data_IF_453362992826
#
_entry.id   IF_453362992826
#
_cell.length_a   1.000
_cell.length_b   1.000
_cell.length_c   1.000
_cell.angle_alpha   90.00
_cell.angle_beta   90.00
_cell.angle_gamma   90.00
#
_symmetry.space_group_name_H-M   'P 1'
#
loop_
_entity.id
_entity.type
_entity.pdbx_description
1 polymer ?
#
# COMPACT_ATOMS: atom_id res chain seq x y z
N UNK A 1 -9.74 11.31 -10.47
CA UNK A 1 -8.59 10.36 -10.06
C UNK A 1 -7.61 9.52 -10.88
N UNK A 2 -8.55 8.97 -10.69
CA UNK A 2 -8.35 7.51 -11.15
C UNK A 2 -8.16 6.95 -12.91
N UNK A 3 -8.83 7.82 -13.87
CA UNK A 3 -8.75 8.04 -14.84
C UNK A 3 -7.25 8.61 -15.06
N UNK A 4 -7.15 9.73 -14.72
CA UNK A 4 -5.98 10.37 -14.89
C UNK A 4 -4.57 9.38 -15.00
N UNK A 5 -5.04 8.83 -13.63
CA UNK A 5 -3.68 8.08 -13.33
C UNK A 5 -3.46 6.82 -14.33
N UNK A 6 -4.15 6.46 -15.19
CA UNK A 6 -4.24 4.95 -15.51
C UNK A 6 -3.99 5.76 -17.39
N UNK A 7 -4.80 6.73 -17.68
CA UNK A 7 -4.68 6.84 -18.81
C UNK A 7 -3.70 8.15 -19.35
N UNK A 8 -3.80 9.24 -18.65
CA UNK A 8 -2.91 9.60 -18.81
C UNK A 8 -0.88 9.75 -19.32
N UNK A 9 -0.59 8.65 -18.53
CA UNK A 9 0.96 8.13 -19.08
C UNK A 9 0.56 7.41 -20.03
N UNK A 10 0.03 6.92 -20.53
CA UNK A 10 -0.37 5.68 -21.54
C UNK A 10 -0.52 6.76 -23.04
N UNK A 11 -1.11 7.68 -22.39
CA UNK A 11 -1.84 8.40 -23.75
C UNK A 11 -0.38 9.70 -24.06
N UNK A 12 0.15 9.98 -23.12
CA UNK A 12 1.65 10.92 -23.70
C UNK A 12 2.47 9.57 -24.08
N UNK A 13 2.37 8.77 -23.87
CA UNK A 13 3.31 7.78 -24.70
C UNK A 13 3.25 7.22 -26.13
N UNK A 14 1.89 6.80 -25.93
CA UNK A 14 1.59 6.32 -27.28
C UNK A 14 1.58 7.78 -28.62
N UNK A 15 1.00 9.09 -27.96
CA UNK A 15 1.52 10.26 -28.76
C UNK A 15 2.70 10.39 -29.15
N UNK A 16 3.53 10.37 -28.22
CA UNK A 16 4.79 10.31 -29.05
C UNK A 16 5.41 9.43 -29.81
N UNK A 17 5.00 7.61 -29.02
CA UNK A 17 5.31 6.76 -30.24
C UNK A 17 4.74 7.29 -31.66
N UNK A 18 3.79 7.83 -31.65
CA UNK A 18 2.95 8.09 -33.23
C UNK A 18 3.38 9.18 -34.00
N UNK A 19 3.89 10.42 -33.37
CA UNK A 19 4.63 11.47 -33.90
C UNK A 19 5.82 11.27 -34.08
N UNK A 20 6.61 10.65 -33.11
CA UNK A 20 7.95 9.97 -33.49
C UNK A 20 9.03 11.60 -32.44
N UNK A 21 9.99 11.19 -31.71
CA UNK A 21 10.79 12.24 -31.49
C UNK A 21 11.36 12.96 -32.24
N UNK A 22 11.84 12.38 -32.66
CA UNK A 22 12.75 12.68 -34.14
C UNK A 22 12.57 14.08 -35.01
N UNK A 23 10.76 13.54 -35.10
CA UNK A 23 9.89 14.33 -36.05
C UNK A 23 9.47 16.17 -35.54
N UNK A 24 9.71 15.92 -33.98
CA UNK A 24 9.06 16.92 -33.42
C UNK A 24 9.61 18.39 -33.48
N UNK A 25 9.15 19.52 -33.52
CA UNK A 25 10.46 20.59 -33.43
C UNK A 25 10.51 21.01 -32.11
N UNK A 26 11.43 22.12 -31.92
CA UNK A 26 12.04 22.09 -30.47
C UNK A 26 10.93 22.66 -29.52
N UNK A 27 9.90 23.29 -30.11
CA UNK A 27 8.76 24.16 -28.77
C UNK A 27 8.02 22.71 -28.62
N UNK A 28 7.30 21.64 -29.46
CA UNK A 28 6.68 20.54 -29.20
C UNK A 28 7.43 19.40 -28.19
N UNK A 29 9.18 19.47 -28.50
CA UNK A 29 9.67 19.03 -27.39
C UNK A 29 9.51 19.33 -26.39
N UNK A 30 9.56 20.73 -26.05
CA UNK A 30 9.38 21.15 -24.56
C UNK A 30 8.37 21.10 -24.02
N UNK A 31 7.19 21.24 -25.07
CA UNK A 31 5.73 21.20 -24.35
C UNK A 31 5.61 19.88 -23.75
N UNK A 32 5.83 18.30 -24.64
CA UNK A 32 6.07 16.75 -24.53
C UNK A 32 7.06 16.54 -23.33
N UNK A 33 7.81 17.48 -22.72
CA UNK A 33 8.79 16.99 -21.77
C UNK A 33 7.87 17.42 -20.43
N UNK A 34 7.07 18.66 -20.26
CA UNK A 34 6.23 19.36 -19.30
C UNK A 34 5.52 18.33 -19.10
N UNK A 35 4.48 17.46 -20.54
CA UNK A 35 3.59 16.38 -20.28
C UNK A 35 4.04 15.20 -19.47
N UNK A 36 5.44 14.95 -19.65
CA UNK A 36 6.13 13.86 -19.37
C UNK A 36 6.71 13.62 -17.92
N UNK A 37 6.94 14.60 -17.15
CA UNK A 37 7.20 15.56 -15.76
C UNK A 37 5.72 15.27 -15.16
N UNK A 38 4.96 16.11 -15.09
CA UNK A 38 3.94 15.87 -15.08
C UNK A 38 3.51 14.49 -14.90
N UNK A 39 3.02 13.50 -16.19
CA UNK A 39 2.68 12.08 -16.23
C UNK A 39 3.61 11.37 -14.73
N UNK A 40 4.64 11.42 -14.10
CA UNK A 40 5.52 11.26 -13.72
C UNK A 40 5.52 11.58 -12.03
N UNK A 41 5.26 12.52 -11.72
CA UNK A 41 4.65 12.82 -10.69
C UNK A 41 3.07 12.31 -10.46
N UNK A 42 2.28 12.04 -11.22
CA UNK A 42 1.30 11.70 -11.20
C UNK A 42 1.47 9.81 -10.72
N UNK A 43 2.24 9.37 -11.45
CA UNK A 43 2.80 8.24 -10.72
C UNK A 43 3.53 8.17 -9.62
N UNK A 44 4.33 9.21 -9.49
CA UNK A 44 5.27 9.12 -7.95
C UNK A 44 3.96 9.20 -6.94
N UNK A 45 3.37 10.22 -7.12
CA UNK A 45 2.02 10.49 -6.26
C UNK A 45 0.97 9.52 -5.84
N UNK A 46 0.91 8.34 -6.42
CA UNK A 46 0.27 7.15 -6.41
C UNK A 46 0.72 6.37 -6.72
N UNK A 47 2.23 6.03 -6.27
CA UNK A 47 2.89 5.21 -6.38
C UNK A 47 2.77 4.04 -6.96
N UNK A 48 2.81 4.38 -8.48
CA UNK A 48 2.73 3.53 -9.49
C UNK A 48 4.28 3.23 -10.69
N UNK A 49 4.40 1.79 -10.58
CA UNK A 49 5.09 2.46 -11.86
C UNK A 49 5.20 1.56 -13.36
N UNK A 50 3.66 1.34 -13.45
CA UNK A 50 3.31 1.06 -15.01
C UNK A 50 3.50 2.64 -15.60
N UNK A 51 4.05 2.45 -16.91
CA UNK A 51 4.71 3.22 -18.25
C UNK A 51 5.74 4.05 -17.20
N UNK A 52 6.32 4.15 -16.09
CA UNK A 52 7.30 4.97 -15.62
C UNK A 52 8.92 4.87 -16.35
N UNK A 53 8.84 3.71 -17.13
CA UNK A 53 10.16 3.41 -17.59
C UNK A 53 10.31 4.15 -19.02
N UNK A 54 8.63 3.90 -19.87
CA UNK A 54 8.92 4.47 -21.02
C UNK A 54 9.19 6.34 -21.09
N UNK A 55 8.12 6.95 -19.56
CA UNK A 55 8.05 8.05 -18.98
C UNK A 55 9.84 8.37 -19.13
N UNK A 56 10.32 7.78 -18.10
CA UNK A 56 11.59 8.10 -17.71
C UNK A 56 12.61 8.26 -19.24
N UNK A 57 12.42 7.16 -20.37
CA UNK A 57 13.40 7.12 -21.82
C UNK A 57 12.62 8.28 -22.43
N UNK A 58 11.53 8.96 -22.31
CA UNK A 58 10.84 10.34 -22.79
C UNK A 58 11.62 11.28 -22.25
N UNK A 59 11.71 11.32 -21.13
CA UNK A 59 12.37 12.61 -20.19
C UNK A 59 13.50 12.71 -20.89
N UNK A 60 14.44 11.39 -20.56
CA UNK A 60 16.15 11.41 -20.97
C UNK A 60 16.11 12.29 -22.53
N UNK A 61 15.69 11.24 -23.50
CA UNK A 61 15.33 11.67 -24.64
C UNK A 61 15.37 13.06 -25.16
N UNK A 62 14.29 13.86 -24.75
CA UNK A 62 13.85 15.04 -24.80
C UNK A 62 14.82 16.22 -23.78
N UNK A 63 15.26 15.72 -22.86
CA UNK A 63 16.55 16.75 -22.38
C UNK A 63 17.38 16.67 -22.79
N UNK A 64 18.20 15.45 -23.19
CA UNK A 64 19.19 14.94 -24.91
C UNK A 64 18.87 16.16 -25.65
N UNK A 65 18.13 16.07 -26.08
CA UNK A 65 17.33 16.89 -27.51
C UNK A 65 17.87 18.32 -27.61
N UNK A 66 17.45 18.75 -26.11
CA UNK A 66 17.31 20.38 -25.61
C UNK A 66 18.95 20.45 -25.22
N UNK A 67 19.49 19.92 -25.40
CA UNK A 67 21.22 20.52 -25.19
C UNK A 67 21.35 21.07 -23.34
N UNK A 68 20.32 20.35 -22.80
CA UNK A 68 19.91 20.81 -21.37
C UNK A 68 21.41 19.59 -20.71
N UNK A 69 22.18 20.33 -20.24
CA UNK A 69 23.34 19.27 -19.79
C UNK A 69 23.32 19.68 -17.90
N UNK A 70 22.34 19.36 -17.82
CA UNK A 70 21.46 19.69 -16.70
C UNK A 70 22.28 18.33 -15.69
N UNK A 71 22.38 18.40 -14.60
CA UNK A 71 22.66 17.25 -13.14
C UNK A 71 21.94 16.56 -13.38
N UNK A 72 20.14 16.82 -13.41
CA UNK A 72 19.23 16.26 -13.68
C UNK A 72 19.02 15.03 -14.45
N UNK A 73 20.16 14.68 -15.52
CA UNK A 73 19.94 13.83 -16.74
C UNK A 73 20.35 12.79 -16.18
N UNK A 74 21.26 12.66 -15.21
CA UNK A 74 22.17 11.64 -14.76
C UNK A 74 21.27 10.94 -13.40
N UNK A 75 20.49 11.49 -12.90
CA UNK A 75 19.66 11.19 -12.03
C UNK A 75 18.15 10.19 -12.43
N UNK A 76 17.75 10.84 -13.80
CA UNK A 76 16.68 9.97 -14.48
C UNK A 76 17.37 8.52 -15.07
N UNK A 77 18.50 9.07 -15.45
CA UNK A 77 19.35 7.48 -15.57
C UNK A 77 19.55 6.35 -14.67
N UNK A 78 19.75 7.30 -13.51
CA UNK A 78 19.87 6.29 -12.40
C UNK A 78 18.84 5.33 -11.96
N UNK A 79 17.84 6.20 -11.89
CA UNK A 79 16.91 6.00 -11.38
C UNK A 79 15.78 4.76 -12.22
N UNK A 80 16.03 4.90 -13.79
CA UNK A 80 15.89 4.24 -14.82
C UNK A 80 16.54 2.69 -14.80
N UNK A 81 17.83 2.91 -14.80
CA UNK A 81 18.23 1.19 -14.63
C UNK A 81 18.27 0.51 -13.51
N UNK A 82 17.76 1.58 -12.28
CA UNK A 82 17.37 0.55 -10.99
C UNK A 82 16.00 -0.10 -11.24
N UNK A 83 15.17 0.15 -11.91
CA UNK A 83 13.79 0.09 -12.30
C UNK A 83 13.91 -1.21 -13.33
N UNK A 84 14.91 -0.34 -14.26
CA UNK A 84 15.18 -2.16 -15.32
C UNK A 84 15.60 -3.08 -14.90
N UNK A 85 16.67 -3.34 -13.63
CA UNK A 85 17.37 -4.05 -13.15
C UNK A 85 16.18 -4.72 -12.56
N UNK A 86 15.07 -4.46 -11.71
CA UNK A 86 14.18 -5.01 -10.88
C UNK A 86 13.18 -5.20 -11.46
N UNK A 87 13.17 -4.87 -12.48
CA UNK A 87 12.04 -6.05 -14.04
C UNK A 87 12.80 -7.15 -14.28
N UNK A 88 14.05 -7.07 -14.53
CA UNK A 88 15.10 -8.15 -15.10
C UNK A 88 15.32 -8.94 -13.89
N UNK A 89 14.97 -8.71 -12.53
CA UNK A 89 15.47 -10.00 -11.86
C UNK A 89 14.29 -10.03 -10.94
N UNK A 90 13.22 -9.86 -11.05
CA UNK A 90 11.83 -10.52 -10.44
C UNK A 90 11.18 -10.77 -11.82
N UNK A 91 11.49 -10.59 -12.88
CA UNK A 91 11.07 -11.32 -14.02
C UNK A 91 9.78 -10.96 -14.31
N UNK A 92 9.19 -10.16 -14.86
CA UNK A 92 8.12 -9.34 -15.43
C UNK A 92 8.01 -9.28 -16.87
N UNK A 93 8.43 -9.85 -18.24
CA UNK A 93 8.05 -9.25 -19.12
C UNK A 93 6.18 -9.27 -19.67
N UNK A 94 5.49 -8.39 -19.02
CA UNK A 94 4.21 -7.95 -19.24
C UNK A 94 4.54 -6.60 -20.72
N UNK A 95 3.94 -6.86 -21.48
CA UNK A 95 3.34 -5.98 -22.45
C UNK A 95 3.16 -4.53 -21.20
N UNK A 96 2.58 -3.48 -21.64
CA UNK A 96 2.52 -2.66 -20.57
C UNK A 96 0.47 -2.75 -20.66
N UNK A 97 -0.12 -3.72 -21.43
CA UNK A 97 -1.57 -3.39 -21.28
C UNK A 97 -2.53 -4.29 -20.66
N UNK A 98 -1.82 -4.99 -19.90
CA UNK A 98 -2.87 -5.65 -19.30
C UNK A 98 -3.24 -5.03 -17.97
N UNK A 99 -4.65 -5.11 -18.52
CA UNK A 99 -5.72 -4.20 -17.58
C UNK A 99 -5.74 -4.69 -15.96
N UNK A 100 -4.41 -5.39 -15.64
CA UNK A 100 -4.22 -6.05 -14.21
C UNK A 100 -4.42 -4.73 -13.09
N UNK A 101 -3.03 -3.99 -13.14
CA UNK A 101 -2.83 -3.01 -12.17
C UNK A 101 -4.42 -2.13 -12.19
N UNK A 102 -5.10 -2.00 -13.06
CA UNK A 102 -6.95 -1.53 -12.76
C UNK A 102 -7.66 -2.21 -11.91
N UNK A 103 -7.24 -3.63 -11.65
CA UNK A 103 -8.59 -4.49 -10.79
C UNK A 103 -7.77 -4.40 -9.41
N UNK A 104 -6.70 -4.12 -8.96
CA UNK A 104 -5.96 -4.71 -7.74
C UNK A 104 -6.44 -3.29 -6.95
N UNK A 105 -6.50 -2.23 -6.87
CA UNK A 105 -6.95 -0.70 -6.27
C UNK A 105 -7.99 -0.94 -6.20
N UNK A 106 -9.04 -1.56 -6.72
CA UNK A 106 -10.52 -1.90 -6.35
C UNK A 106 -10.63 -2.72 -5.35
N UNK A 107 -10.63 -2.48 -4.14
CA UNK A 107 -11.66 -3.32 -3.26
C UNK A 107 -12.34 -4.20 -3.18
N UNK A 108 -11.92 -5.08 -3.84
CA UNK A 108 -13.06 -6.42 -4.09
C UNK A 108 -13.48 -7.05 -3.08
N UNK A 109 -14.30 -6.62 -2.41
CA UNK A 109 -15.15 -7.60 -1.68
C UNK A 109 -15.87 -8.35 -1.67
N UNK A 110 -15.82 -9.78 -1.84
CA UNK A 110 -16.43 -10.70 -1.74
C UNK A 110 -17.63 -10.93 -0.84
N UNK A 111 -18.75 -10.14 -0.79
CA UNK A 111 -19.91 -9.89 0.48
C UNK A 111 -19.78 -10.91 0.96
N UNK A 112 -20.36 -12.58 0.11
CA UNK A 112 -20.96 -13.50 0.79
C UNK A 112 -19.99 -14.14 1.79
N UNK A 113 -18.93 -14.14 1.32
CA UNK A 113 -17.06 -14.52 2.44
C UNK A 113 -17.16 -13.48 3.58
N UNK A 114 -17.54 -12.43 3.01
CA UNK A 114 -17.20 -11.34 4.49
C UNK A 114 -18.08 -11.51 5.45
N UNK A 115 -19.28 -11.56 5.20
CA UNK A 115 -20.61 -12.02 6.00
C UNK A 115 -20.52 -13.49 6.59
N UNK A 116 -19.99 -14.37 6.06
CA UNK A 116 -19.42 -15.68 6.81
C UNK A 116 -18.39 -15.44 7.58
N UNK A 117 -17.46 -14.76 7.58
CA UNK A 117 -16.20 -14.63 7.87
C UNK A 117 -16.22 -14.09 9.19
N UNK A 118 -16.95 -12.76 8.94
CA UNK A 118 -17.24 -11.72 10.18
C UNK A 118 -18.22 -11.94 11.08
N UNK A 119 -19.19 -12.95 10.83
CA UNK A 119 -19.96 -13.51 11.59
C UNK A 119 -19.19 -14.97 12.62
N UNK A 120 -18.37 -15.37 11.83
CA UNK A 120 -17.40 -16.14 12.80
C UNK A 120 -17.00 -15.56 13.72
N UNK A 121 -16.10 -14.32 13.02
CA UNK A 121 -15.33 -13.41 14.32
C UNK A 121 -16.43 -13.19 15.35
N UNK A 122 -17.47 -12.42 14.94
CA UNK A 122 -18.75 -11.62 16.09
C UNK A 122 -18.90 -12.93 16.86
N UNK A 123 -19.20 -13.89 16.36
CA UNK A 123 -19.79 -14.91 17.28
C UNK A 123 -21.20 -15.42 17.26
N UNK A 124 -21.52 -13.87 16.20
CA UNK A 124 -23.69 -13.70 16.63
C UNK A 124 -23.84 -15.16 15.44
N UNK A 125 -24.99 -15.69 16.06
CA UNK A 125 -25.65 -16.93 15.26
C UNK A 125 -26.39 -16.25 14.30
N UNK A 126 -26.38 -17.60 12.97
CA UNK A 126 -27.40 -17.27 11.93
C UNK A 126 -28.75 -16.05 12.53
N UNK A 127 -29.12 -16.72 13.12
CA UNK A 127 -30.84 -16.10 13.74
C UNK A 127 -30.45 -14.66 13.99
N UNK A 128 -29.40 -14.05 14.86
CA UNK A 128 -29.45 -13.12 15.33
C UNK A 128 -28.73 -12.28 14.08
N UNK A 129 -28.00 -12.50 12.92
CA UNK A 129 -27.94 -12.01 11.78
C UNK A 129 -28.99 -11.63 10.78
N UNK A 130 -29.86 -12.65 11.21
CA UNK A 130 -31.27 -12.35 10.01
C UNK A 130 -31.88 -11.12 10.14
N UNK A 131 -32.52 -11.77 11.54
CA UNK A 131 -33.41 -10.63 12.13
C UNK A 131 -34.50 -10.81 11.95
N UNK A 132 -35.09 -9.43 11.28
CA UNK A 132 -36.51 -9.00 10.62
C UNK A 132 -36.76 -8.80 9.47
N UNK A 133 -35.01 -9.07 8.96
CA UNK A 133 -35.16 -8.69 7.38
C UNK A 133 -34.64 -9.86 6.50
N UNK A 134 -34.26 -10.98 7.13
CA UNK A 134 -34.13 -12.18 6.13
C UNK A 134 -34.57 -13.35 7.14
N UNK A 135 -35.02 -14.92 5.95
CA UNK A 135 -35.26 -15.85 7.08
C UNK A 135 -33.61 -16.46 7.09
N UNK A 136 -33.30 -17.00 8.29
CA UNK A 136 -31.89 -17.50 8.71
C UNK A 136 -31.52 -19.07 7.59
N UNK A 137 -32.41 -19.30 6.99
CA UNK A 137 -32.43 -20.68 5.63
C UNK A 137 -31.77 -19.35 4.55
N UNK A 138 -31.95 -18.34 4.19
CA UNK A 138 -31.76 -17.16 3.21
C UNK A 138 -30.41 -16.87 3.74
N UNK A 139 -30.26 -16.42 4.82
CA UNK A 139 -28.62 -15.98 5.60
C UNK A 139 -27.75 -17.07 5.09
N UNK A 140 -28.19 -18.75 5.39
CA UNK A 140 -27.15 -19.81 5.34
C UNK A 140 -26.86 -20.01 3.61
N UNK A 141 -27.75 -19.35 2.77
CA UNK A 141 -27.80 -19.61 1.89
C UNK A 141 -26.77 -18.63 0.93
N UNK A 142 -27.05 -17.30 1.48
CA UNK A 142 -26.07 -16.22 1.07
C UNK A 142 -24.58 -16.28 1.89
N UNK A 143 -24.49 -16.86 2.66
CA UNK A 143 -23.05 -17.21 3.33
C UNK A 143 -22.24 -18.66 2.96
N UNK A 144 -23.33 -19.17 1.82
CA UNK A 144 -22.75 -20.48 1.40
C UNK A 144 -22.59 -20.16 -0.35
N UNK A 145 -22.49 -19.08 -0.47
CA UNK A 145 -22.52 -18.63 -1.87
C UNK A 145 -23.46 -18.79 -2.79
N UNK A 146 -24.56 -19.69 -2.22
CA UNK A 146 -25.70 -20.39 -3.31
C UNK A 146 -26.54 -19.06 -3.72
N UNK A 147 -26.81 -18.32 -2.91
CA UNK A 147 -27.46 -17.06 -3.49
C UNK A 147 -26.58 -15.66 -3.07
N UNK A 148 -26.75 -14.58 -4.53
CA UNK A 148 -26.16 -13.55 -4.18
C UNK A 148 -27.35 -12.29 -3.37
N UNK A 149 -26.75 -12.07 -2.78
CA UNK A 149 -28.10 -11.11 -1.58
C UNK A 149 -27.89 -9.60 -2.71
N UNK A 150 -29.21 -8.75 -2.48
CA UNK A 150 -29.48 -7.82 -3.28
C UNK A 150 -28.60 -6.50 -2.04
N UNK A 151 -28.29 -5.51 -2.95
CA UNK A 151 -27.33 -4.53 -2.08
C UNK A 151 -28.08 -4.22 -0.71
N UNK A 152 -29.07 -4.00 -0.91
CA UNK A 152 -30.26 -3.11 0.82
C UNK A 152 -30.02 -4.74 1.73
N UNK A 153 -29.95 -5.76 1.28
CA UNK A 153 -29.84 -7.23 1.89
C UNK A 153 -28.33 -7.15 2.87
N UNK A 154 -27.51 -6.64 1.91
CA UNK A 154 -25.50 -7.13 2.24
C UNK A 154 -25.54 -5.85 2.99
N UNK A 155 -26.02 -4.60 2.78
CA UNK A 155 -25.94 -3.80 3.59
C UNK A 155 -26.54 -3.99 5.08
N UNK A 156 -27.69 -4.25 5.19
CA UNK A 156 -28.71 -4.70 6.74
C UNK A 156 -27.82 -5.66 7.29
N UNK A 157 -27.18 -6.96 6.66
CA UNK A 157 -26.37 -7.86 6.77
C UNK A 157 -24.94 -7.52 7.52
N UNK A 158 -24.03 -6.36 6.32
CA UNK A 158 -22.88 -6.47 7.36
C UNK A 158 -23.12 -4.82 8.14
N UNK A 159 -24.20 -4.35 8.30
CA UNK A 159 -24.35 -3.52 9.15
C UNK A 159 -24.46 -4.06 10.77
N UNK A 160 -24.91 -5.35 10.93
CA UNK A 160 -25.55 -5.64 11.92
C UNK A 160 -24.21 -6.73 12.41
N UNK A 161 -23.58 -6.84 11.57
CA UNK A 161 -21.60 -7.23 11.93
C UNK A 161 -21.05 -6.27 11.81
N UNK A 162 -21.53 -4.74 12.33
CA UNK A 162 -20.45 -3.57 12.50
C UNK A 162 -19.38 -3.27 11.56
N UNK A 163 -20.28 -3.51 10.16
CA UNK A 163 -19.21 -3.32 9.10
C UNK A 163 -20.05 -2.17 8.19
N UNK A 164 -20.39 -1.40 9.00
CA UNK A 164 -21.23 -0.48 8.45
C UNK A 164 -20.34 0.60 7.65
N UNK A 165 -21.07 0.83 6.33
CA UNK A 165 -20.42 1.40 5.14
C UNK A 165 -19.45 0.70 4.16
N UNK A 166 -19.23 -0.57 4.36
CA UNK A 166 -18.24 -1.38 3.78
C UNK A 166 -18.64 -1.54 2.42
N UNK A 167 -19.62 -1.56 1.74
CA UNK A 167 -20.30 -1.46 0.19
C UNK A 167 -20.61 -0.55 -0.53
N UNK A 168 -19.65 0.39 -0.17
CA UNK A 168 -19.22 1.47 -0.86
C UNK A 168 -17.84 1.76 -0.73
N UNK A 169 -16.94 1.71 -1.37
CA UNK A 169 -15.18 1.93 -2.01
C UNK A 169 -14.45 2.66 -1.09
N UNK A 170 -15.78 3.83 -0.82
CA UNK A 170 -15.00 5.08 0.29
C UNK A 170 -15.60 4.46 2.09
N UNK A 171 -14.53 3.63 2.55
CA UNK A 171 -15.47 3.30 4.15
C UNK A 171 -15.36 4.41 5.06
N UNK A 172 -14.52 5.76 4.56
CA UNK A 172 -15.19 7.13 4.98
C UNK A 172 -15.93 8.01 4.21
N UNK A 173 -17.02 8.26 5.32
CA UNK A 173 -18.13 9.05 4.63
C UNK A 173 -17.76 10.88 5.15
N UNK A 174 -17.21 11.71 4.37
CA UNK A 174 -17.32 12.86 4.25
C UNK A 174 -18.33 13.97 3.88
N UNK A 175 -17.95 14.89 4.61
CA UNK A 175 -19.09 16.14 3.40
C UNK A 175 -18.66 16.04 2.23
N UNK A 176 -17.55 16.15 2.04
CA UNK A 176 -17.67 16.13 -0.03
C UNK A 176 -15.75 15.40 0.14
N UNK A 177 -15.40 15.86 -1.58
CA UNK A 177 -13.79 14.39 -2.21
C UNK A 177 -12.90 15.77 -1.29
N UNK A 178 -13.33 16.75 -0.21
CA UNK A 178 -12.21 17.43 0.12
C UNK A 178 -11.73 16.82 1.23
N UNK A 179 -12.56 16.25 1.86
CA UNK A 179 -12.61 15.18 3.15
C UNK A 179 -11.55 13.68 2.75
N UNK A 180 -11.62 13.18 1.50
CA UNK A 180 -10.88 12.80 1.48
C UNK A 180 -9.51 12.52 0.72
N UNK A 181 -9.54 13.69 0.12
CA UNK A 181 -8.10 14.67 -0.37
C UNK A 181 -7.47 15.02 1.23
N UNK A 182 -7.86 15.42 2.14
CA UNK A 182 -7.36 15.76 3.20
C UNK A 182 -6.85 14.79 4.24
N UNK A 183 -7.95 13.56 3.78
CA UNK A 183 -6.85 12.68 4.65
C UNK A 183 -5.70 11.96 3.64
N UNK A 184 -5.87 11.84 2.34
CA UNK A 184 -4.52 11.19 1.72
C UNK A 184 -3.31 12.48 2.19
N UNK A 185 -3.55 13.72 2.44
CA UNK A 185 -2.35 14.60 2.27
C UNK A 185 -2.06 14.46 4.29
N UNK A 186 -2.96 13.69 5.02
CA UNK A 186 -2.36 13.65 6.37
C UNK A 186 -1.69 12.22 6.39
N UNK A 187 -2.08 11.26 6.07
CA UNK A 187 -1.33 10.15 6.05
C UNK A 187 -0.15 10.53 5.27
N UNK A 188 0.21 11.22 3.82
CA UNK A 188 1.19 11.59 3.36
C UNK A 188 2.30 11.98 4.28
N UNK A 189 1.66 13.14 5.02
CA UNK A 189 2.45 14.13 5.98
C UNK A 189 2.97 13.43 7.67
N UNK A 190 2.53 12.20 7.55
CA UNK A 190 2.86 11.60 8.65
C UNK A 190 4.04 10.52 8.24
N UNK A 191 3.65 9.70 6.82
CA UNK A 191 5.00 9.29 6.38
C UNK A 191 5.90 9.74 5.89
N UNK A 192 6.00 11.52 5.68
CA UNK A 192 7.19 12.47 5.51
C UNK A 192 8.10 12.93 6.59
N UNK A 193 7.28 12.41 7.86
CA UNK A 193 7.65 13.07 9.32
C UNK A 193 7.57 14.68 9.58
N UNK A 194 5.98 14.88 8.51
CA UNK A 194 5.70 16.20 8.74
C UNK A 194 4.44 16.58 9.78
N UNK A 195 5.07 16.33 11.18
CA UNK A 195 4.10 15.78 12.13
C UNK A 195 2.85 17.04 12.35
N UNK A 196 3.75 18.69 12.76
CA UNK A 196 2.71 19.36 12.75
C UNK A 196 1.28 19.85 11.63
N UNK A 197 1.66 19.51 10.82
CA UNK A 197 1.26 19.77 9.39
C UNK A 197 -0.10 18.34 9.56
N UNK A 198 0.31 17.22 9.72
CA UNK A 198 -0.84 15.92 9.94
C UNK A 198 -1.70 16.44 11.29
N UNK A 199 -0.88 16.83 12.30
CA UNK A 199 -2.35 17.15 13.08
C UNK A 199 -3.19 18.23 12.72
N UNK A 200 -2.58 19.08 12.31
CA UNK A 200 -3.44 20.14 11.67
C UNK A 200 -4.23 19.61 10.25
N UNK A 201 -4.22 18.88 9.87
CA UNK A 201 -5.23 18.23 8.54
C UNK A 201 -5.96 17.03 9.62
N UNK A 202 -5.84 16.36 10.31
CA UNK A 202 -6.25 15.51 11.40
C UNK A 202 -7.59 16.49 12.32
N UNK A 203 -6.97 17.53 12.54
CA UNK A 203 -8.35 18.38 13.24
C UNK A 203 -9.37 19.10 12.63
N UNK A 204 -8.83 19.03 11.00
CA UNK A 204 -9.62 19.52 10.16
C UNK A 204 -10.45 18.11 9.52
N UNK A 205 -9.90 16.87 9.31
CA UNK A 205 -10.95 16.07 8.95
C UNK A 205 -12.39 15.88 9.96
N UNK A 206 -11.83 15.83 11.28
CA UNK A 206 -12.58 15.87 12.44
C UNK A 206 -14.12 16.75 11.97
N UNK A 207 -14.48 18.00 11.61
CA UNK A 207 -14.73 18.84 11.17
C UNK A 207 -15.66 17.94 10.27
N UNK A 208 -14.81 17.49 9.14
CA UNK A 208 -15.40 16.94 7.80
C UNK A 208 -15.84 15.41 7.53
N UNK A 209 -15.74 14.80 8.35
CA UNK A 209 -16.11 13.17 9.00
C UNK A 209 -17.04 13.77 9.64
N UNK A 210 -18.34 12.64 9.37
CA UNK A 210 -19.68 12.41 9.94
C UNK A 210 -19.29 11.76 11.11
N UNK A 211 -19.38 12.33 12.46
CA UNK A 211 -19.34 12.16 13.45
C UNK A 211 -20.44 10.71 14.04
N UNK A 212 -21.58 10.73 13.53
CA UNK A 212 -22.01 9.04 13.67
C UNK A 212 -21.91 8.08 13.01
N UNK A 213 -20.87 8.52 12.02
CA UNK A 213 -19.87 7.23 11.53
C UNK A 213 -19.33 6.45 12.13
N UNK A 214 -19.08 4.74 12.24
CA UNK A 214 -18.39 4.06 13.43
C UNK A 214 -17.12 4.89 13.20
N UNK A 215 -16.63 3.92 11.66
CA UNK A 215 -15.44 3.85 11.15
C UNK A 215 -15.09 5.05 11.24
N UNK A 216 -15.29 6.28 10.86
CA UNK A 216 -14.62 7.93 10.64
C UNK A 216 -14.05 7.84 12.32
N UNK A 217 -14.56 7.51 13.55
CA UNK A 217 -14.24 7.80 14.44
C UNK A 217 -13.04 6.92 14.78
N UNK A 218 -12.77 5.71 14.31
CA UNK A 218 -12.26 4.71 14.72
C UNK A 218 -10.79 4.93 13.90
N UNK A 219 -10.83 5.63 12.29
CA UNK A 219 -9.76 5.90 11.40
C UNK A 219 -9.42 7.51 11.72
N UNK A 220 -10.07 8.48 12.68
CA UNK A 220 -9.14 9.20 13.60
C UNK A 220 -8.72 9.09 14.72
N UNK A 221 -9.20 7.94 15.33
CA UNK A 221 -8.47 7.48 16.83
C UNK A 221 -6.64 7.12 16.07
N UNK A 222 -7.50 5.84 15.13
CA UNK A 222 -6.31 5.40 14.60
C UNK A 222 -4.99 6.61 14.37
N UNK A 223 -5.60 7.46 13.73
CA UNK A 223 -4.43 8.52 13.08
C UNK A 223 -3.73 9.17 14.20
N UNK A 224 -4.34 9.51 15.09
CA UNK A 224 -3.82 10.23 16.50
C UNK A 224 -3.09 9.42 17.62
N UNK A 225 -3.36 8.05 17.17
CA UNK A 225 -2.34 7.17 18.38
C UNK A 225 -1.47 6.83 16.89
N UNK A 226 -1.47 6.80 15.70
CA UNK A 226 -0.35 6.67 15.08
C UNK A 226 0.70 7.90 15.41
N UNK A 227 0.71 9.13 14.91
CA UNK A 227 0.97 10.47 14.60
C UNK A 227 1.64 10.41 16.39
N UNK A 228 0.88 10.04 17.54
CA UNK A 228 1.41 10.20 19.12
C UNK A 228 2.47 9.18 18.70
N UNK A 229 2.84 7.73 18.26
CA UNK A 229 3.48 6.86 18.72
C UNK A 229 4.89 7.09 17.53
N UNK A 230 4.52 8.07 16.81
CA UNK A 230 5.58 8.40 15.62
C UNK A 230 6.43 9.48 16.43
N UNK A 231 5.76 10.33 16.99
CA UNK A 231 6.54 11.55 17.71
C UNK A 231 7.06 11.19 19.27
N UNK A 232 6.76 10.09 19.32
CA UNK A 232 7.54 9.70 20.46
C UNK A 232 6.83 9.80 22.29
N UNK A 233 5.17 10.76 21.84
CA UNK A 233 5.00 10.76 22.97
C UNK A 233 3.65 10.17 23.66
N UNK A 234 3.96 8.94 23.55
CA UNK A 234 3.53 7.62 24.07
C UNK A 234 3.85 6.37 23.91
N UNK A 235 3.75 5.46 24.98
CA UNK A 235 4.67 4.79 24.91
C UNK A 235 4.12 3.36 24.09
N UNK A 236 5.17 2.57 23.31
CA UNK A 236 4.56 1.45 22.70
C UNK A 236 3.22 0.25 23.26
N UNK A 237 3.00 -0.06 24.79
CA UNK A 237 2.39 -0.66 25.45
C UNK A 237 1.19 0.16 25.16
N UNK A 238 0.89 1.32 25.68
CA UNK A 238 -0.43 1.71 25.74
C UNK A 238 -0.45 2.15 24.19
N UNK A 239 0.19 2.24 23.45
CA UNK A 239 -0.60 1.86 21.57
C UNK A 239 -0.66 0.73 21.28
N UNK A 240 -0.29 -0.55 21.80
CA UNK A 240 -0.81 -1.22 21.57
C UNK A 240 -2.50 -1.79 22.34
N UNK A 241 -2.36 -1.26 23.57
CA UNK A 241 -3.72 -1.46 24.02
C UNK A 241 -4.91 -0.56 23.59
N UNK A 242 -4.65 1.02 23.35
CA UNK A 242 -5.35 1.71 22.72
C UNK A 242 -5.67 1.04 21.00
N UNK A 243 -4.93 0.08 20.07
CA UNK A 243 -4.73 -0.11 18.80
C UNK A 243 -5.91 -1.31 19.19
N UNK A 244 -5.82 -2.19 20.21
CA UNK A 244 -6.58 -3.55 20.45
C UNK A 244 -8.00 -3.27 20.45
N UNK A 245 -8.40 -1.86 21.26
CA UNK A 245 -9.70 -1.41 21.64
C UNK A 245 -10.49 -0.92 20.30
N UNK A 246 -9.78 -0.60 19.21
CA UNK A 246 -9.96 -0.09 17.91
C UNK A 246 -10.92 -1.17 17.27
N UNK A 247 -10.44 -2.49 17.51
CA UNK A 247 -11.22 -4.18 16.69
C UNK A 247 -12.20 -4.46 17.59
N UNK A 248 -12.69 -5.04 16.72
CA UNK A 248 -14.23 -6.08 17.42
C UNK A 248 -13.49 -7.55 17.86
N UNK A 249 -12.50 -7.82 17.77
CA UNK A 249 -11.88 -8.56 17.95
C UNK A 249 -10.67 -8.77 18.56
N UNK A 250 -10.35 -9.85 19.03
CA UNK A 250 -8.77 -9.99 19.84
C UNK A 250 -7.28 -10.45 18.74
N UNK A 251 -6.40 -9.52 18.63
CA UNK A 251 -4.90 -10.18 17.91
C UNK A 251 -5.02 -11.41 17.82
N UNK A 252 -4.96 -12.11 18.95
CA UNK A 252 -4.31 -13.22 19.19
C UNK A 252 -5.47 -14.71 18.46
N UNK A 253 -6.64 -13.53 17.90
CA UNK A 253 -6.91 -14.41 16.68
C UNK A 253 -7.35 -14.28 15.48
N UNK A 254 -6.53 -13.56 15.09
CA UNK A 254 -6.32 -13.00 13.67
C UNK A 254 -6.20 -13.68 12.66
N UNK A 255 -5.40 -15.00 13.12
CA UNK A 255 -4.93 -16.27 12.30
C UNK A 255 -6.37 -16.97 12.18
N UNK A 256 -7.00 -16.94 12.46
CA UNK A 256 -8.02 -17.77 12.17
C UNK A 256 -9.42 -16.66 11.53
N UNK A 257 -8.87 -15.81 10.46
CA UNK A 257 -10.21 -14.73 9.67
C UNK A 257 -9.57 -14.80 8.85
N UNK A 258 -10.01 -14.78 7.30
CA UNK A 258 -9.27 -14.69 6.15
C UNK A 258 -9.75 -13.09 5.55
N UNK A 259 -10.87 -12.55 6.48
CA UNK A 259 -10.86 -11.02 5.67
C UNK A 259 -10.88 -9.75 7.15
N UNK A 260 -9.82 -9.03 6.19
CA UNK A 260 -9.65 -7.70 7.87
C UNK A 260 -9.84 -6.54 6.27
N UNK A 261 -10.70 -5.56 6.53
CA UNK A 261 -11.21 -4.09 6.11
C UNK A 261 -10.18 -3.52 6.41
N UNK A 262 -10.18 -2.39 5.11
CA UNK A 262 -8.54 -1.59 5.22
C UNK A 262 -8.28 -1.00 6.46
N UNK A 263 -9.29 -0.17 7.06
CA UNK A 263 -8.89 0.11 8.59
C UNK A 263 -8.49 -0.95 9.74
N UNK A 264 -9.24 -1.75 9.17
CA UNK A 264 -8.25 -3.23 10.28
C UNK A 264 -6.58 -3.28 10.00
N UNK A 265 -6.53 -3.40 8.90
CA UNK A 265 -5.18 -3.79 8.28
C UNK A 265 -4.30 -2.47 8.27
N UNK A 266 -4.50 -1.93 8.49
CA UNK A 266 -4.02 -0.41 8.59
C UNK A 266 -3.36 -0.96 10.56
N UNK A 267 -4.56 -0.45 11.18
CA UNK A 267 -4.24 -0.84 12.31
C UNK A 267 -3.51 -2.28 13.06
N UNK A 268 -3.90 -3.24 12.14
CA UNK A 268 -3.06 -4.43 12.42
C UNK A 268 -1.39 -4.11 11.97
N UNK A 269 -1.10 -3.18 10.74
CA UNK A 269 0.13 -2.65 10.36
C UNK A 269 1.13 -2.63 11.28
N UNK A 270 0.05 -1.49 12.36
CA UNK A 270 0.82 -0.88 13.49
C UNK A 270 1.05 -0.80 14.80
N UNK A 271 0.00 -2.14 14.98
CA UNK A 271 0.33 -3.42 16.06
C UNK A 271 1.28 -3.98 15.84
N UNK A 272 2.12 -4.68 14.86
CA UNK A 272 2.83 -5.43 14.48
C UNK A 272 4.19 -4.73 14.41
N UNK A 273 4.00 -3.50 14.24
CA UNK A 273 5.47 -2.72 14.49
C UNK A 273 5.47 -2.13 15.76
N UNK A 274 4.54 -1.88 16.72
CA UNK A 274 4.38 -1.50 17.90
C UNK A 274 5.24 -3.16 18.94
N UNK A 275 4.67 -4.42 18.49
CA UNK A 275 5.10 -5.14 19.40
C UNK A 275 6.90 -6.00 18.87
N UNK A 276 7.17 -5.42 17.24
CA UNK A 276 8.88 -5.61 16.98
C UNK A 276 9.55 -4.64 17.57
N UNK A 277 8.93 -3.62 17.77
CA UNK A 277 9.69 -2.61 18.49
C UNK A 277 9.84 -2.99 19.95
N UNK A 278 8.96 -3.49 21.06
CA UNK A 278 8.91 -4.10 22.30
C UNK A 278 9.67 -5.76 22.15
N UNK A 279 10.03 -5.89 21.16
CA UNK A 279 10.29 -7.48 20.87
C UNK A 279 9.58 -8.49 21.07
N UNK A 280 8.39 -8.41 21.03
CA UNK A 280 7.40 -8.77 21.79
C UNK A 280 7.00 -10.23 20.20
N UNK A 281 7.97 -10.72 19.67
CA UNK A 281 8.24 -11.22 18.34
C UNK A 281 6.98 -12.26 18.51
N UNK A 282 7.28 -13.11 19.41
CA UNK A 282 6.08 -14.02 19.71
C UNK A 282 4.66 -13.84 20.01
N UNK A 283 4.20 -12.84 20.41
CA UNK A 283 2.86 -12.32 19.86
C UNK A 283 2.35 -11.87 18.67
N UNK A 284 3.28 -11.71 17.93
CA UNK A 284 2.93 -11.42 16.15
C UNK A 284 2.40 -12.00 15.67
N UNK A 285 0.94 -12.07 14.97
CA UNK A 285 0.28 -13.32 14.24
C UNK A 285 1.17 -13.73 13.58
N UNK A 286 1.02 -15.15 13.22
CA UNK A 286 1.96 -16.07 12.29
C UNK A 286 1.32 -15.84 10.58
N UNK A 287 2.46 -15.24 10.37
CA UNK A 287 2.44 -14.62 8.93
C UNK A 287 1.50 -15.61 8.09
N UNK A 288 2.08 -16.91 7.75
CA UNK A 288 1.82 -18.20 7.24
C UNK A 288 0.17 -18.61 7.26
N UNK A 289 0.09 -18.57 8.48
CA UNK A 289 -1.16 -18.51 8.89
C UNK A 289 -2.45 -17.61 8.41
N UNK A 290 -1.89 -16.11 8.69
CA UNK A 290 -2.67 -14.92 7.93
C UNK A 290 -2.99 -14.50 6.18
N UNK A 291 -1.80 -15.53 5.89
CA UNK A 291 -1.99 -15.47 4.39
C UNK A 291 -2.58 -16.68 3.55
N UNK A 292 -2.88 -17.73 4.44
CA UNK A 292 -2.94 -19.38 4.64
C UNK A 292 -4.48 -19.55 3.31
N UNK A 293 -5.27 -18.36 3.00
CA UNK A 293 -6.56 -18.14 2.39
C UNK A 293 -6.07 -17.62 1.17
N UNK A 294 -4.70 -17.47 0.78
CA UNK A 294 -4.70 -16.96 -0.91
C UNK A 294 -3.75 -18.04 -1.19
N UNK A 295 -4.85 -19.12 -2.05
CA UNK A 295 -4.48 -20.67 -2.39
C UNK A 295 -3.64 -20.13 -3.67
N UNK A 296 -3.73 -18.79 -5.00
CA UNK A 296 -3.34 -18.89 -6.43
C UNK A 296 -2.97 -17.44 -6.18
N UNK A 297 -1.85 -17.36 -6.83
CA UNK A 297 -1.39 -15.69 -7.83
C UNK A 297 -2.39 -14.91 -8.14
N UNK A 298 -4.07 -15.42 -8.81
CA UNK A 298 -4.80 -14.41 -9.03
C UNK A 298 -4.95 -13.69 -7.98
N UNK A 299 -5.44 -14.57 -6.35
CA UNK A 299 -5.70 -13.70 -5.57
C UNK A 299 -4.61 -12.88 -4.92
N UNK A 300 -3.35 -13.53 -5.00
CA UNK A 300 -2.11 -12.74 -4.24
C UNK A 300 -2.05 -10.90 -4.87
N UNK A 301 -2.46 -11.20 -6.40
CA UNK A 301 -2.55 -9.94 -7.12
C UNK A 301 -4.05 -8.75 -6.85
N UNK A 302 -4.98 -9.87 -6.58
CA UNK A 302 -6.17 -8.86 -6.42
C UNK A 302 -6.04 -8.45 -5.06
N UNK A 303 -5.24 -9.25 -3.87
CA UNK A 303 -4.95 -8.78 -2.58
C UNK A 303 -3.79 -7.64 -2.59
N UNK A 304 -3.11 -7.21 -3.30
CA UNK A 304 -1.55 -6.51 -3.39
C UNK A 304 -1.85 -5.87 -2.42
N UNK A 305 -2.69 -4.45 -2.45
CA UNK A 305 -2.92 -3.29 -1.60
C UNK A 305 -2.54 -3.79 -0.08
N UNK A 306 -3.40 -5.30 0.11
CA UNK A 306 -3.55 -5.77 1.75
C UNK A 306 -2.46 -5.84 1.75
N UNK A 307 -1.35 -6.60 1.06
CA UNK A 307 -0.08 -6.90 1.40
C UNK A 307 0.87 -6.35 1.89
N UNK A 308 1.01 -5.31 0.85
CA UNK A 308 2.40 -3.81 0.44
C UNK A 308 2.57 -3.80 2.30
N UNK A 309 1.53 -3.29 3.05
CA UNK A 309 1.92 -2.53 4.31
C UNK A 309 2.72 -3.97 4.86
N UNK A 310 1.65 -4.90 5.03
CA UNK A 310 1.67 -5.74 5.74
C UNK A 310 2.98 -7.08 5.84
N UNK A 311 3.50 -7.22 4.40
CA UNK A 311 4.56 -7.46 4.33
C UNK A 311 5.75 -7.35 4.44
N UNK A 312 5.54 -5.72 4.19
CA UNK A 312 6.83 -4.35 4.74
C UNK A 312 6.87 -4.56 6.51
N UNK A 313 5.61 -4.71 7.14
CA UNK A 313 6.09 -4.80 8.90
C UNK A 313 6.53 -6.07 9.28
N UNK A 314 5.97 -7.32 9.07
CA UNK A 314 5.99 -8.63 9.09
C UNK A 314 7.97 -8.67 8.50
N UNK A 315 8.38 -8.11 7.40
CA UNK A 315 9.73 -8.52 6.73
C UNK A 315 10.43 -8.01 8.30
N UNK A 316 9.99 -6.65 8.33
CA UNK A 316 10.92 -5.84 9.34
C UNK A 316 10.45 -6.60 10.85
N UNK A 317 9.90 -7.15 11.61
CA UNK A 317 9.95 -7.70 12.95
C UNK A 317 10.37 -8.78 12.83
N UNK A 318 10.10 -9.63 12.18
CA UNK A 318 11.20 -10.80 11.43
C UNK A 318 12.90 -10.59 11.79
N UNK A 319 13.48 -9.54 10.96
CA UNK A 319 14.88 -9.39 10.67
C UNK A 319 14.92 -8.61 11.91
N UNK A 320 14.32 -7.59 12.72
CA UNK A 320 15.05 -7.22 13.97
C UNK A 320 14.86 -8.37 15.08
N UNK A 321 14.40 -9.37 14.76
CA UNK A 321 13.77 -10.30 15.79
C UNK A 321 15.50 -11.44 15.40
N UNK A 322 16.14 -10.86 14.55
CA UNK A 322 17.10 -11.88 14.12
C UNK A 322 16.59 -13.24 12.95
N UNK A 323 15.29 -13.35 12.45
CA UNK A 323 14.48 -14.27 12.08
C UNK A 323 14.75 -13.96 10.30
N UNK A 324 16.08 -13.94 9.97
CA UNK A 324 16.74 -13.17 9.06
C UNK A 324 15.72 -14.08 7.47
N UNK A 325 16.13 -15.15 7.47
CA UNK A 325 15.62 -15.57 6.78
C UNK A 325 14.18 -16.05 6.41
N UNK A 326 13.16 -16.11 7.56
CA UNK A 326 11.80 -15.53 7.23
C UNK A 326 11.92 -14.45 6.66
N UNK A 327 12.40 -13.36 7.28
CA UNK A 327 12.12 -12.21 6.50
C UNK A 327 12.57 -11.47 5.15
N UNK A 328 13.21 -12.84 4.88
CA UNK A 328 13.51 -12.32 3.77
C UNK A 328 12.91 -13.23 2.55
N UNK A 329 12.11 -13.68 3.02
CA UNK A 329 11.42 -14.58 1.90
C UNK A 329 10.06 -13.78 2.11
N UNK A 330 9.55 -13.15 3.31
CA UNK A 330 8.35 -12.21 3.51
C UNK A 330 8.82 -11.18 2.15
N UNK A 331 9.83 -10.88 2.45
CA UNK A 331 10.31 -9.31 1.71
C UNK A 331 10.19 -9.39 0.18
N UNK A 332 11.08 -10.81 -0.36
CA UNK A 332 11.07 -11.04 -1.71
C UNK A 332 9.42 -11.27 -2.60
N UNK A 333 8.98 -12.09 -1.15
CA UNK A 333 7.59 -11.98 -1.86
C UNK A 333 6.54 -10.94 -1.87
N UNK A 334 6.58 -9.67 -0.91
CA UNK A 334 6.30 -8.33 -1.28
C UNK A 334 6.79 -7.89 -2.33
N UNK A 335 8.45 -7.80 -2.59
CA UNK A 335 8.88 -7.10 -3.68
C UNK A 335 7.96 -7.48 -5.16
N UNK A 336 8.15 -8.96 -5.02
CA UNK A 336 7.08 -9.66 -6.16
C UNK A 336 5.87 -9.25 -6.78
N UNK A 337 5.01 -9.21 -5.31
CA UNK A 337 3.66 -8.49 -5.62
C UNK A 337 3.88 -7.56 -5.84
N UNK A 338 4.57 -6.18 -5.20
CA UNK A 338 4.88 -4.77 -5.64
C UNK A 338 5.32 -4.73 -7.48
N UNK A 339 6.04 -5.54 -8.02
CA UNK A 339 6.57 -5.36 -9.25
C UNK A 339 5.64 -5.96 -9.92
N UNK A 340 5.08 -6.87 -9.84
CA UNK A 340 3.97 -7.88 -10.63
C UNK A 340 2.55 -6.90 -10.65
N UNK A 341 2.57 -6.10 -9.37
CA UNK A 341 1.11 -5.49 -9.43
C UNK A 341 1.36 -3.92 -10.39
N UNK A 342 2.72 -3.76 -10.28
CA UNK A 342 3.40 -2.15 -11.57
C UNK A 342 3.36 -1.22 -10.06
N UNK A 343 3.57 -1.40 -8.18
CA UNK A 343 3.36 -0.87 -7.62
C UNK A 343 4.64 -0.49 -6.69
N UNK A 344 5.16 0.18 -5.99
CA UNK A 344 6.17 0.85 -5.42
C UNK A 344 6.10 1.44 -3.92
N UNK A 345 4.87 0.92 -3.44
CA UNK A 345 4.50 1.60 -2.12
C UNK A 345 5.12 1.32 -0.65
N UNK A 346 5.66 0.04 -0.50
CA UNK A 346 6.69 -0.38 0.21
C UNK A 346 7.68 -0.87 -0.42
N UNK A 347 8.21 -0.58 -1.83
CA UNK A 347 9.38 -1.35 -2.59
C UNK A 347 10.81 -1.31 -1.92
N UNK A 348 10.58 0.12 -1.79
CA UNK A 348 12.20 0.72 -1.68
C UNK A 348 12.40 0.03 -0.05
N UNK A 349 11.41 -0.16 0.88
CA UNK A 349 11.66 -0.80 2.03
C UNK A 349 11.91 -2.27 1.96
N UNK A 350 11.35 -2.58 1.44
CA UNK A 350 11.27 -4.31 0.89
C UNK A 350 12.73 -4.68 0.80
N UNK A 351 13.05 -3.75 -0.17
CA UNK A 351 14.70 -3.84 -0.87
C UNK A 351 15.36 -3.75 0.23
N UNK A 352 15.59 -2.31 1.30
CA UNK A 352 16.30 -2.36 2.05
C UNK A 352 16.10 -3.62 3.04
N UNK A 353 15.16 -3.91 3.12
CA UNK A 353 15.21 -5.04 4.60
C UNK A 353 16.07 -6.08 3.82
N UNK A 354 16.14 -6.70 2.92
CA UNK A 354 16.85 -7.86 2.37
C UNK A 354 18.28 -7.34 2.73
N UNK A 355 18.68 -6.57 2.60
CA UNK A 355 20.17 -5.90 2.19
C UNK A 355 20.73 -5.90 3.64
N UNK A 356 19.61 -5.20 4.39
CA UNK A 356 20.24 -4.67 6.05
C UNK A 356 20.08 -6.59 6.41
N UNK A 357 19.69 -7.19 6.34
CA UNK A 357 19.20 -8.74 6.51
C UNK A 357 20.47 -9.57 6.40
N UNK A 358 21.13 -9.13 5.33
CA UNK A 358 22.35 -9.68 4.81
C UNK A 358 23.70 -9.07 5.34
N UNK A 359 23.61 -8.19 6.03
CA UNK A 359 24.66 -6.95 6.51
C UNK A 359 24.16 -7.82 8.09
N UNK A 360 23.45 -7.56 8.51
CA UNK A 360 23.57 -8.36 10.18
C UNK A 360 23.82 -10.00 10.28
N UNK A 361 23.89 -10.35 9.13
CA UNK A 361 24.44 -11.75 9.09
C UNK A 361 26.02 -11.83 8.66
N UNK A 362 26.82 -10.66 8.40
CA UNK A 362 27.69 -10.73 8.25
C UNK A 362 28.24 -11.38 7.05
N UNK A 363 27.63 -11.34 5.75
CA UNK A 363 27.81 -11.62 4.20
C UNK A 363 26.81 -11.01 3.21
N UNK A 364 27.78 -9.77 3.24
CA UNK A 364 26.85 -9.08 2.24
C UNK A 364 27.45 -9.47 0.94
N UNK A 365 26.54 -9.41 -0.59
CA UNK A 365 27.11 -9.55 -1.46
C UNK A 365 26.81 -8.60 -2.35
N UNK A 366 27.61 -8.49 -3.62
CA UNK A 366 26.91 -7.33 -4.20
C UNK A 366 25.75 -7.40 -4.78
N UNK A 367 25.41 -7.99 -4.96
CA UNK A 367 23.92 -8.19 -5.00
C UNK A 367 22.68 -7.79 -4.26
N UNK A 368 23.19 -7.54 -2.40
CA UNK A 368 22.54 -6.90 -1.53
C UNK A 368 22.76 -5.61 -1.82
N UNK A 369 24.17 -5.15 -2.15
CA UNK A 369 24.53 -3.64 -2.18
C UNK A 369 23.72 -3.19 -3.42
N UNK A 370 23.28 -3.82 -4.41
CA UNK A 370 22.77 -3.67 -5.42
C UNK A 370 20.98 -3.30 -4.93
N UNK A 371 20.51 -4.19 -4.54
CA UNK A 371 19.30 -4.36 -3.94
C UNK A 371 18.57 -3.02 -3.18
N UNK A 372 19.70 -2.58 -2.20
CA UNK A 372 20.19 -1.00 -1.54
C UNK A 372 20.03 -0.09 -2.65
N UNK A 373 21.14 0.28 -3.86
CA UNK A 373 21.24 0.91 -4.84
C UNK A 373 19.77 1.25 -5.21
N UNK A 374 19.00 0.07 -5.40
CA UNK A 374 17.29 0.40 -6.37
C UNK A 374 16.46 0.94 -5.01
N UNK A 375 16.88 0.83 -3.95
CA UNK A 375 16.15 1.37 -2.70
C UNK A 375 16.09 2.71 -2.48
N UNK A 376 17.49 2.72 -2.70
CA UNK A 376 17.70 4.34 -2.94
C UNK A 376 17.15 5.30 -4.12
N UNK A 377 17.51 4.95 -5.22
CA UNK A 377 16.74 5.25 -6.19
C UNK A 377 15.12 5.10 -6.14
N UNK A 378 14.62 4.53 -5.55
CA UNK A 378 12.90 4.42 -5.65
C UNK A 378 12.94 5.68 -4.69
N UNK A 379 14.01 5.41 -3.41
CA UNK A 379 13.65 6.55 -2.67
C UNK A 379 13.62 7.84 -2.71
N UNK A 380 14.61 7.97 -3.55
CA UNK A 380 15.05 9.24 -4.19
C UNK A 380 13.55 10.02 -5.28
N UNK A 381 13.31 8.58 -5.69
CA UNK A 381 12.11 9.03 -7.04
C UNK A 381 10.99 9.40 -6.32
N UNK A 382 10.45 8.89 -5.07
CA UNK A 382 9.68 9.63 -4.11
C UNK A 382 10.24 10.42 -3.31
N UNK A 383 10.97 11.22 -3.60
CA UNK A 383 11.95 12.29 -2.56
C UNK A 383 11.56 12.14 -0.85
N UNK A 384 11.70 10.77 -0.79
CA UNK A 384 11.67 10.30 0.67
C UNK A 384 13.35 10.43 1.73
N UNK A 385 13.80 12.12 1.75
CA UNK A 385 15.05 12.00 2.21
C UNK A 385 15.62 11.53 3.26
N UNK A 386 14.40 11.13 4.84
CA UNK A 386 15.06 10.18 5.58
C UNK A 386 15.65 8.86 5.06
N UNK A 387 15.05 8.15 4.06
CA UNK A 387 15.29 6.74 4.21
C UNK A 387 16.46 7.25 2.70
N UNK A 388 16.58 7.85 2.09
CA UNK A 388 17.44 8.48 1.08
C UNK A 388 19.08 8.15 2.30
N UNK A 389 18.80 9.22 3.01
CA UNK A 389 20.19 8.91 4.08
C UNK A 389 20.40 8.27 4.41
N UNK A 390 19.24 6.96 4.94
CA UNK A 390 19.41 5.42 5.90
C UNK A 390 20.26 4.37 4.91
N UNK A 391 19.75 4.61 4.01
CA UNK A 391 20.57 3.63 2.39
C UNK A 391 22.21 4.39 2.20
N UNK A 392 21.90 5.30 1.95
CA UNK A 392 23.46 5.87 1.98
C UNK A 392 24.37 5.33 2.97
N UNK A 393 24.11 6.11 4.16
CA UNK A 393 25.14 5.31 5.14
C UNK A 393 25.36 3.67 5.36
N UNK A 394 24.12 2.90 4.98
CA UNK A 394 24.65 1.51 4.55
C UNK A 394 25.27 1.10 3.51
N UNK A 395 25.43 1.69 2.25
CA UNK A 395 26.11 1.73 1.17
C UNK A 395 27.42 2.02 1.79
N UNK A 396 27.73 3.02 2.48
CA UNK A 396 28.67 3.45 2.55
C UNK A 396 29.70 2.36 3.89
N UNK A 397 28.74 1.72 4.30
CA UNK A 397 29.32 1.10 5.22
C UNK A 397 30.03 -0.07 4.69
N UNK A 398 29.36 -0.60 3.96
CA UNK A 398 29.79 -1.88 2.64
C UNK A 398 31.14 -2.23 1.97
#
# INVERSE_FOLDING_TARGET
>A
KWILVCIYPKAICEMIDIIGIDKMGIMEVKDMLVHCENALNVLIDTSRLHYIRPILRNIISFKSRLGNNDDNINDYEEMLEAIEKLFDKFGHERELFEWYPYYVDCEFCCVNELIAERRCMTGISIEELAGDTQSSRNVQRIIKGYVSPSYNTSKKLLDRLGLKGVLRSDVIVGSGVEAYETLDKALDCIAMSKFEDAERLISQLRTMFYSNVEINNIVLEYLEIWLQMLKDEVEFSEVVNRLESLLPFKYSEIGKYKYLVKHERMILSTYIECLGKMEKYEAIPDYDKMTSWITNELSKKQFASIFEDLNMRYANSYGNAGHYEKSDRIAEEGIRIEIECERMHCLNTLLYCRAWNAGERGNVSENDKELCRCAYEIAKLKKQNIRMGLYRRWLEKQ
#
